data_IF_849012130791
#
_entry.id   IF_849012130791
#
_cell.length_a   1.000
_cell.length_b   1.000
_cell.length_c   1.000
_cell.angle_alpha   90.00
_cell.angle_beta   90.00
_cell.angle_gamma   90.00
#
_symmetry.space_group_name_H-M   'P 1'
#
loop_
_entity.id
_entity.type
_entity.pdbx_description
1 polymer ?
#
# COMPACT_ATOMS: atom_id res chain seq x y z
N UNK A 1 -13.52 7.09 6.70
CA UNK A 1 -13.04 5.97 5.73
C UNK A 1 -12.89 6.60 4.22
N UNK A 2 -13.60 6.97 3.61
CA UNK A 2 -13.68 7.57 2.05
C UNK A 2 -11.95 8.72 2.45
N UNK A 3 -11.80 9.75 3.42
CA UNK A 3 -10.76 10.41 3.44
C UNK A 3 -9.72 9.53 3.60
N UNK A 4 -9.49 8.52 4.70
CA UNK A 4 -8.32 7.86 4.76
C UNK A 4 -8.05 7.07 3.74
N UNK A 5 -9.30 6.41 2.84
CA UNK A 5 -8.69 5.87 1.79
C UNK A 5 -7.87 6.75 0.61
N UNK A 6 -8.75 7.87 0.49
CA UNK A 6 -7.57 8.99 -0.13
C UNK A 6 -6.50 9.24 -0.29
N UNK A 7 -6.21 9.33 1.70
CA UNK A 7 -5.23 9.72 2.49
C UNK A 7 -3.91 8.40 2.26
N UNK A 8 -4.37 7.08 2.32
CA UNK A 8 -3.35 5.99 1.92
C UNK A 8 -3.26 5.97 0.47
N UNK A 9 -4.32 5.96 -0.59
CA UNK A 9 -4.16 5.92 -1.82
C UNK A 9 -3.36 7.14 -2.68
N UNK A 10 -3.18 8.64 -1.71
CA UNK A 10 -2.22 9.36 -2.08
C UNK A 10 -0.50 8.57 -1.59
N UNK A 11 -0.77 8.01 -0.25
CA UNK A 11 1.10 7.67 -0.01
C UNK A 11 1.59 6.70 -1.22
N UNK A 12 0.85 6.09 -1.29
CA UNK A 12 0.65 4.42 -2.09
C UNK A 12 1.34 5.17 -3.59
N UNK A 13 0.77 6.17 -4.36
CA UNK A 13 1.10 7.11 -5.38
C UNK A 13 2.79 7.73 -5.24
N UNK A 14 2.79 8.39 -4.08
CA UNK A 14 3.75 8.89 -3.92
C UNK A 14 5.04 7.66 -3.99
N UNK A 15 5.12 7.10 -2.83
CA UNK A 15 6.32 5.76 -2.74
C UNK A 15 6.40 5.38 -4.49
N UNK A 16 5.43 5.00 -4.86
CA UNK A 16 5.69 4.64 -6.56
C UNK A 16 6.46 5.86 -7.34
N UNK A 17 5.69 6.87 -7.12
CA UNK A 17 6.62 7.81 -7.89
C UNK A 17 8.67 8.01 -7.50
N UNK A 18 8.71 8.23 -6.09
CA UNK A 18 9.93 8.06 -5.63
C UNK A 18 10.56 6.59 -5.99
N UNK A 19 9.98 5.89 -5.83
CA UNK A 19 10.91 3.99 -6.33
C UNK A 19 10.84 4.62 -7.97
N UNK A 20 10.29 5.10 -8.42
CA UNK A 20 10.54 5.10 -10.09
C UNK A 20 11.68 5.99 -10.30
N UNK A 21 11.44 7.17 -9.14
CA UNK A 21 13.04 7.99 -9.60
C UNK A 21 14.27 7.28 -8.67
N UNK A 22 14.07 6.70 -8.30
CA UNK A 22 15.39 6.25 -7.61
C UNK A 22 15.80 5.03 -8.89
N UNK A 23 14.95 4.47 -8.95
CA UNK A 23 15.08 2.74 -9.79
C UNK A 23 14.64 2.97 -11.35
N UNK A 24 14.88 4.28 -11.96
CA UNK A 24 14.90 4.86 -13.14
C UNK A 24 15.42 3.65 -14.35
N UNK A 25 16.12 2.62 -14.09
CA UNK A 25 17.16 2.02 -14.74
C UNK A 25 16.81 1.07 -14.96
N UNK A 26 15.81 -0.03 -14.07
CA UNK A 26 15.24 -1.31 -13.90
C UNK A 26 14.55 -1.53 -15.05
N UNK A 27 15.33 -2.58 -16.19
CA UNK A 27 14.41 -2.81 -17.38
C UNK A 27 13.38 -3.78 -16.56
N UNK A 28 12.37 -3.64 -16.19
CA UNK A 28 10.62 -4.27 -15.75
C UNK A 28 10.91 -5.28 -14.58
N UNK A 29 11.91 -5.38 -14.03
CA UNK A 29 11.37 -6.55 -12.73
C UNK A 29 12.45 -5.95 -11.70
N UNK A 30 12.36 -5.34 -10.77
CA UNK A 30 11.94 -5.25 -9.46
C UNK A 30 11.51 -6.16 -8.25
N UNK A 31 12.24 -7.54 -8.12
CA UNK A 31 11.33 -8.59 -7.19
C UNK A 31 11.38 -7.73 -5.86
N UNK A 32 12.27 -6.87 -5.44
CA UNK A 32 12.33 -6.62 -3.96
C UNK A 32 11.58 -5.14 -3.95
N UNK A 33 10.42 -4.99 -4.74
CA UNK A 33 9.48 -3.36 -4.88
C UNK A 33 8.74 -3.47 -3.49
N UNK A 34 8.16 -4.52 -2.94
CA UNK A 34 7.35 -4.93 -1.84
C UNK A 34 8.39 -4.12 -0.59
N UNK A 35 9.57 -4.74 -0.47
CA UNK A 35 10.38 -4.30 0.59
C UNK A 35 11.10 -3.33 0.65
N UNK A 36 11.28 -2.45 -0.33
CA UNK A 36 11.14 -1.10 -0.34
C UNK A 36 9.59 -0.27 -0.24
N UNK A 37 9.12 -0.27 -0.82
CA UNK A 37 7.59 0.46 -0.18
C UNK A 37 7.36 0.73 1.17
N UNK A 38 7.43 -0.90 1.35
CA UNK A 38 6.99 -1.03 3.34
C UNK A 38 8.03 -0.32 3.93
N UNK A 39 9.31 -0.12 3.76
CA UNK A 39 10.41 0.65 4.49
C UNK A 39 10.25 2.37 4.25
N UNK A 40 9.70 2.31 3.40
CA UNK A 40 9.29 3.65 2.65
C UNK A 40 7.70 4.43 3.49
N UNK A 41 6.90 3.40 3.25
CA UNK A 41 5.48 3.36 4.02
C UNK A 41 5.70 3.35 5.57
N UNK A 42 6.35 3.02 6.48
CA UNK A 42 6.60 2.79 7.63
C UNK A 42 7.17 3.69 8.42
N UNK A 43 8.52 4.19 7.34
CA UNK A 43 9.34 5.08 8.18
C UNK A 43 9.30 6.60 7.50
N UNK A 44 8.91 6.74 6.47
CA UNK A 44 8.96 8.23 5.55
C UNK A 44 7.65 8.56 5.28
N UNK A 45 6.47 7.96 6.06
CA UNK A 45 5.05 8.47 5.86
C UNK A 45 4.16 8.81 6.56
N UNK A 46 2.65 9.05 6.63
CA UNK A 46 2.04 9.31 7.59
C UNK A 46 1.48 7.97 7.56
N UNK A 47 1.47 6.70 7.14
CA UNK A 47 0.40 5.47 6.80
C UNK A 47 0.61 5.17 8.39
N UNK A 48 1.28 4.66 9.05
CA UNK A 48 1.22 4.66 11.06
C UNK A 48 0.29 5.33 11.48
N UNK A 49 0.29 6.57 10.88
CA UNK A 49 -0.95 7.32 11.57
C UNK A 49 -2.13 7.17 11.69
N UNK A 50 -2.36 7.00 9.84
CA UNK A 50 -3.63 6.77 9.16
C UNK A 50 -4.20 5.28 9.91
N UNK A 51 -3.24 4.33 10.02
CA UNK A 51 -3.70 2.98 10.11
C UNK A 51 -4.09 2.98 11.80
N UNK A 52 -3.20 3.76 12.42
CA UNK A 52 -3.39 3.95 14.04
C UNK A 52 -2.60 3.04 14.50
N UNK A 53 -1.86 2.18 13.86
CA UNK A 53 -0.99 1.02 14.32
C UNK A 53 0.50 1.55 13.53
N UNK A 54 1.96 0.92 13.88
CA UNK A 54 2.82 0.86 12.86
C UNK A 54 2.76 -0.56 12.52
N UNK A 55 2.79 -0.72 11.26
CA UNK A 55 2.72 -2.30 10.79
C UNK A 55 3.96 -3.24 10.77
N UNK A 56 3.98 -4.47 10.95
CA UNK A 56 5.36 -4.93 11.23
C UNK A 56 5.76 -5.27 9.71
N UNK A 57 7.32 -4.30 9.00
CA UNK A 57 7.84 -4.54 7.94
C UNK A 57 7.10 -6.28 7.21
N UNK A 58 7.53 -7.30 7.95
CA UNK A 58 7.03 -8.39 6.86
C UNK A 58 6.15 -8.73 6.36
N UNK A 59 4.99 -8.40 7.77
CA UNK A 59 3.20 -8.20 7.51
C UNK A 59 3.01 -7.28 6.26
N UNK A 60 3.78 -5.85 6.21
CA UNK A 60 3.48 -5.18 5.34
C UNK A 60 3.83 -6.06 3.77
N UNK A 61 4.97 -6.10 3.54
CA UNK A 61 5.47 -6.36 2.05
C UNK A 61 4.53 -7.58 1.94
N UNK A 62 4.56 -8.54 2.85
CA UNK A 62 3.08 -10.19 2.81
C UNK A 62 2.00 -9.20 1.83
N UNK A 63 1.55 -8.29 2.56
CA UNK A 63 0.37 -7.87 1.78
C UNK A 63 0.25 -6.85 0.64
N UNK A 64 1.20 -6.48 0.39
CA UNK A 64 1.79 -5.48 -0.80
C UNK A 64 1.84 -6.34 -1.78
N UNK A 65 2.22 -7.54 -2.25
CA UNK A 65 2.61 -8.65 -2.63
C UNK A 65 1.25 -9.28 -2.63
N UNK A 66 0.73 -9.39 -1.94
CA UNK A 66 -0.79 -10.41 -2.25
C UNK A 66 -1.84 -9.46 -3.07
N UNK A 67 -2.01 -8.27 -2.69
CA UNK A 67 -2.60 -7.30 -3.07
C UNK A 67 -2.48 -6.98 -4.60
N UNK A 68 -1.07 -7.13 -4.94
CA UNK A 68 -0.29 -7.06 -6.63
C UNK A 68 -1.10 -7.79 -7.21
N UNK A 69 -0.81 -9.75 -6.63
CA UNK A 69 -1.11 -10.80 -7.17
C UNK A 69 -2.98 -10.13 -7.11
N UNK A 70 -3.66 -9.84 -6.40
CA UNK A 70 -5.21 -10.02 -6.29
C UNK A 70 -5.59 -8.89 -7.34
N UNK A 71 -4.83 -7.90 -7.29
CA UNK A 71 -5.22 -6.76 -8.76
C UNK A 71 -4.91 -6.77 -9.76
N UNK A 72 -4.05 -7.38 -10.57
CA UNK A 72 -3.80 -8.53 -11.20
C UNK A 72 -4.76 -9.77 -11.55
N UNK A 73 -5.38 -10.25 -10.68
CA UNK A 73 -5.94 -11.09 -11.27
C UNK A 73 -7.53 -11.34 -11.22
N UNK A 74 -7.88 -9.80 -11.04
CA UNK A 74 -9.05 -9.19 -10.63
C UNK A 74 -9.77 -8.17 -11.58
N UNK A 75 -8.40 -7.76 -12.26
CA UNK A 75 -8.74 -6.92 -13.07
C UNK A 75 -9.88 -5.67 -12.32
N UNK A 76 -10.04 -5.28 -11.68
CA UNK A 76 -10.91 -4.30 -10.84
C UNK A 76 -10.91 -2.76 -12.10
N UNK A 77 -11.94 -2.31 -11.94
CA UNK A 77 -12.00 -1.06 -12.61
C UNK A 77 -11.81 0.47 -11.42
N UNK A 78 -10.92 0.30 -10.69
CA UNK A 78 -10.24 1.45 -9.86
C UNK A 78 -9.31 1.25 -9.91
N UNK A 79 -8.59 2.44 -9.37
CA UNK A 79 -7.02 2.74 -9.71
C UNK A 79 -6.54 1.99 -8.38
N UNK A 80 -5.18 0.91 -8.86
CA UNK A 80 -4.05 0.05 -7.61
C UNK A 80 -4.60 1.08 -6.46
N UNK A 81 -4.00 2.10 -6.44
CA UNK A 81 -3.73 2.85 -5.16
C UNK A 81 -4.83 2.99 -3.85
N UNK A 82 -6.40 2.97 -4.81
CA UNK A 82 -7.54 3.00 -3.79
C UNK A 82 -7.92 1.63 -3.64
N UNK A 83 -8.10 0.85 -4.44
CA UNK A 83 -7.70 -0.51 -4.21
C UNK A 83 -6.95 -1.22 -3.33
N UNK A 84 -5.75 -0.98 -2.91
CA UNK A 84 -4.38 -1.25 -2.25
C UNK A 84 -4.95 -0.20 -0.55
N UNK A 85 -5.01 0.75 -0.79
CA UNK A 85 -5.47 1.54 0.50
C UNK A 85 -6.93 1.00 0.93
N UNK A 86 -7.80 0.64 0.34
CA UNK A 86 -9.24 0.32 0.81
C UNK A 86 -8.87 -1.09 1.83
N UNK A 87 -8.03 -2.12 0.98
CA UNK A 87 -8.15 -3.30 2.00
C UNK A 87 -6.86 -3.43 2.87
N UNK A 88 -5.69 -2.21 2.88
CA UNK A 88 -4.78 -1.76 4.34
C UNK A 88 -5.73 -1.51 4.98
N UNK A 89 -6.63 -0.77 4.84
CA UNK A 89 -7.76 0.06 6.08
C UNK A 89 -8.56 -0.98 5.97
N UNK A 90 -9.28 -2.46 6.22
CA UNK A 90 -9.99 -3.42 6.10
C UNK A 90 -9.75 -3.97 6.78
N UNK A 91 -8.13 -4.29 6.97
CA UNK A 91 -7.16 -5.47 7.33
C UNK A 91 -6.30 -4.49 8.93
N UNK A 92 -6.37 -3.53 8.70
CA UNK A 92 -5.66 -2.55 10.02
C UNK A 92 -6.73 -2.19 10.78
N UNK A 93 -7.60 -1.33 10.66
CA UNK A 93 -8.58 -1.16 10.74
C UNK A 93 -9.95 -2.01 11.53
N UNK A 94 -10.46 -2.24 12.68
CA UNK A 94 -11.37 -2.83 13.29
C UNK A 94 -12.45 -2.90 12.07
N UNK A 95 -13.50 -4.17 11.73
CA UNK A 95 -14.88 -3.58 10.93
C UNK A 95 -15.82 -2.97 12.40
N UNK A 96 -15.92 -2.07 12.20
CA UNK A 96 -17.49 -1.69 13.07
C UNK A 96 -18.20 -2.23 13.24
N UNK A 97 -18.87 -2.78 14.47
CA UNK A 97 -19.78 -3.77 14.96
C UNK A 97 -21.55 -3.58 14.64
N UNK A 98 -21.50 -3.93 13.85
CA UNK A 98 -22.89 -3.70 13.01
C UNK A 98 -23.86 -3.54 14.39
N UNK A 99 -24.18 -1.93 14.98
CA UNK A 99 -25.44 -2.13 15.37
C UNK A 99 -26.56 -2.39 15.28
#
# INVERSE_FOLDING_TARGET
MGDDIEGVAALLHEVAETHHTVYRIADGEDPDWASWYADWLIRLSELPHLLKTTPVRSELVYLLVTLDREYNSSKPNEPWERFYARRLLEHYLPVPAKS
#
